data_IF_050925746923
#
_entry.id   IF_050925746923
#
_cell.length_a   1.000
_cell.length_b   1.000
_cell.length_c   1.000
_cell.angle_alpha   90.00
_cell.angle_beta   90.00
_cell.angle_gamma   90.00
#
_symmetry.space_group_name_H-M   'P 1'
#
loop_
_entity.id
_entity.type
_entity.pdbx_description
1 polymer ?
#
# COMPACT_ATOMS: atom_id res chain seq x y z
N UNK A 1 -27.87 21.06 16.04
CA UNK A 1 -26.65 21.61 16.06
C UNK A 1 -25.92 20.32 14.78
N UNK A 2 -25.88 21.28 13.62
CA UNK A 2 -25.54 20.61 12.22
C UNK A 2 -23.84 19.62 12.72
N UNK A 3 -23.53 18.71 12.90
CA UNK A 3 -21.98 17.96 12.34
C UNK A 3 -21.53 18.32 11.55
N UNK A 4 -20.71 19.26 11.64
CA UNK A 4 -20.06 19.61 10.05
C UNK A 4 -18.95 17.71 9.81
N UNK A 5 -19.37 17.70 8.86
CA UNK A 5 -18.96 16.27 8.14
C UNK A 5 -17.38 16.56 8.61
N UNK A 6 -16.91 16.10 9.18
CA UNK A 6 -15.42 16.58 9.87
C UNK A 6 -14.49 15.57 8.64
N UNK A 7 -15.17 15.03 7.82
CA UNK A 7 -14.33 14.25 6.27
C UNK A 7 -14.93 14.19 5.29
N UNK A 8 -15.23 15.45 4.65
CA UNK A 8 -16.15 15.29 3.86
C UNK A 8 -15.55 14.87 2.47
N UNK A 9 -14.19 14.54 2.20
CA UNK A 9 -13.09 14.31 1.38
C UNK A 9 -13.39 12.31 1.33
N UNK A 10 -13.68 11.69 2.73
CA UNK A 10 -12.97 10.65 2.88
C UNK A 10 -14.55 9.95 2.74
N UNK A 11 -14.87 9.27 1.40
CA UNK A 11 -16.26 8.77 1.25
C UNK A 11 -16.13 7.11 1.50
N UNK A 12 -16.70 7.00 2.82
CA UNK A 12 -17.11 5.84 4.03
C UNK A 12 -17.95 6.54 4.42
N UNK A 13 -18.75 5.57 5.72
CA UNK A 13 -20.13 5.82 6.29
C UNK A 13 -19.40 6.63 7.41
N UNK A 14 -19.91 7.30 8.43
CA UNK A 14 -19.55 7.79 9.34
C UNK A 14 -19.02 6.57 10.67
N UNK A 15 -20.13 5.82 10.45
CA UNK A 15 -19.49 4.62 11.44
C UNK A 15 -17.96 3.61 11.15
N UNK A 16 -17.32 4.02 10.01
CA UNK A 16 -16.09 3.35 9.17
C UNK A 16 -15.54 4.78 10.02
N UNK A 17 -15.82 5.75 9.78
CA UNK A 17 -14.88 6.72 10.42
C UNK A 17 -14.47 6.93 11.65
N UNK A 18 -15.45 6.56 12.66
CA UNK A 18 -15.40 6.28 14.49
C UNK A 18 -14.63 5.26 14.23
N UNK A 19 -14.68 3.92 13.30
CA UNK A 19 -13.83 3.16 14.03
C UNK A 19 -12.59 3.07 13.87
N UNK A 20 -11.99 3.88 12.23
CA UNK A 20 -10.90 4.64 12.12
C UNK A 20 -10.27 5.41 13.04
N UNK A 21 -11.17 6.15 13.84
CA UNK A 21 -10.73 7.00 15.03
C UNK A 21 -10.36 6.40 16.16
N UNK A 22 -11.40 5.49 16.61
CA UNK A 22 -11.24 4.46 17.22
C UNK A 22 -9.98 4.14 17.27
N UNK A 23 -9.07 3.23 16.38
CA UNK A 23 -8.04 2.69 16.05
C UNK A 23 -7.02 3.53 16.41
N UNK A 24 -7.26 4.68 15.62
CA UNK A 24 -6.01 6.17 16.04
C UNK A 24 -5.92 6.55 17.33
N UNK A 25 -7.15 6.26 18.20
CA UNK A 25 -7.32 6.50 19.85
C UNK A 25 -6.65 5.34 20.73
N UNK A 26 -6.77 4.21 19.96
CA UNK A 26 -5.98 3.34 20.83
C UNK A 26 -4.95 2.85 20.47
N UNK A 27 -4.14 3.27 19.51
CA UNK A 27 -2.90 3.35 19.46
C UNK A 27 -1.91 2.41 19.80
N UNK A 28 -1.60 2.84 21.64
CA UNK A 28 -1.02 2.25 22.19
C UNK A 28 -1.06 0.56 22.71
N UNK A 29 -2.54 0.87 22.87
CA UNK A 29 -3.74 -0.70 22.65
C UNK A 29 -3.30 -1.74 21.59
N UNK A 30 -1.90 -2.19 21.09
CA UNK A 30 -2.08 -2.93 20.09
C UNK A 30 -3.33 -4.33 19.42
N UNK A 31 -3.73 -4.83 20.51
CA UNK A 31 -4.85 -5.71 20.49
C UNK A 31 -6.25 -4.68 20.31
N UNK A 32 -6.16 -3.87 20.84
CA UNK A 32 -7.84 -2.74 20.88
C UNK A 32 -8.06 -2.07 19.12
N UNK A 33 -6.80 -1.82 19.38
CA UNK A 33 -6.53 -0.99 18.24
C UNK A 33 -6.93 -1.85 16.72
N UNK A 34 -6.21 -2.84 16.83
CA UNK A 34 -6.37 -3.58 15.66
C UNK A 34 -7.87 -4.41 15.40
N UNK A 35 -8.72 -4.73 16.56
CA UNK A 35 -9.94 -4.81 16.31
C UNK A 35 -10.80 -3.68 16.25
N UNK A 36 -10.18 -2.95 16.12
CA UNK A 36 -11.03 -1.30 15.66
C UNK A 36 -11.39 -1.27 13.72
N UNK A 37 -9.64 -1.31 13.84
CA UNK A 37 -9.52 -1.24 11.96
C UNK A 37 -9.94 -2.62 11.26
N UNK A 38 -10.11 -3.75 12.24
CA UNK A 38 -10.50 -5.02 11.33
C UNK A 38 -12.06 -4.61 11.24
N UNK A 39 -12.88 -4.24 12.09
CA UNK A 39 -14.19 -3.72 12.06
C UNK A 39 -14.34 -2.75 10.78
N UNK A 40 -13.47 -2.04 10.53
CA UNK A 40 -13.61 -0.67 9.65
C UNK A 40 -13.17 -1.64 8.32
N UNK A 41 -12.01 -2.45 8.10
CA UNK A 41 -11.96 -3.05 6.91
C UNK A 41 -12.98 -4.09 6.36
N UNK A 42 -14.03 -4.79 7.55
CA UNK A 42 -15.01 -5.61 7.37
C UNK A 42 -16.11 -4.84 7.05
N UNK A 43 -16.51 -3.48 7.38
CA UNK A 43 -17.69 -2.83 6.93
C UNK A 43 -17.14 -2.19 5.55
N UNK A 44 -16.13 -2.03 5.07
CA UNK A 44 -16.00 -0.86 4.13
C UNK A 44 -15.54 -1.66 2.92
N UNK A 45 -15.49 -3.49 2.63
CA UNK A 45 -15.18 -4.02 2.17
C UNK A 45 -13.66 -3.63 1.40
N UNK A 46 -13.94 -3.20 -0.05
CA UNK A 46 -12.77 -3.11 -1.01
C UNK A 46 -12.32 -1.59 -1.22
N UNK A 47 -12.89 -1.17 -0.68
CA UNK A 47 -12.71 0.83 -0.43
C UNK A 47 -11.21 0.86 -0.91
N UNK A 48 -10.66 1.76 -1.49
CA UNK A 48 -9.04 1.75 -1.56
C UNK A 48 -8.63 2.36 -0.53
N UNK A 49 -9.03 3.63 -0.15
CA UNK A 49 -8.47 4.70 1.01
C UNK A 49 -8.57 4.24 2.33
N UNK A 50 -9.85 3.36 2.64
CA UNK A 50 -9.55 2.01 3.71
C UNK A 50 -8.36 1.92 3.88
N UNK A 51 -8.43 0.46 2.92
CA UNK A 51 -7.10 -0.35 2.11
C UNK A 51 -5.62 0.46 2.71
N UNK A 52 -6.09 2.08 2.01
CA UNK A 52 -4.45 2.48 2.30
C UNK A 52 -4.07 3.32 3.73
N UNK A 53 -5.32 3.04 4.36
CA UNK A 53 -5.09 3.30 5.85
C UNK A 53 -4.96 2.39 6.62
N UNK A 54 -5.40 0.91 6.35
CA UNK A 54 -5.33 -0.25 6.88
C UNK A 54 -3.30 -0.74 6.27
N UNK A 55 -3.15 -0.68 5.28
CA UNK A 55 -1.68 -0.67 5.01
C UNK A 55 -0.52 -0.08 5.63
N UNK A 56 -1.16 1.59 6.05
CA UNK A 56 -0.25 2.08 6.92
C UNK A 56 -0.30 1.86 8.34
N UNK A 57 -1.33 1.52 8.98
CA UNK A 57 -1.71 1.31 10.30
C UNK A 57 -0.93 -0.43 10.48
N UNK A 58 -0.99 -1.07 9.68
CA UNK A 58 0.01 -2.70 9.91
C UNK A 58 1.46 -2.61 9.63
N UNK A 59 1.56 -1.85 8.66
CA UNK A 59 3.39 -1.10 8.43
C UNK A 59 4.21 -0.81 10.05
N UNK A 60 3.32 0.28 10.33
CA UNK A 60 3.39 1.34 11.36
C UNK A 60 3.42 0.38 12.74
N UNK A 61 2.82 -0.95 12.53
CA UNK A 61 2.58 -1.68 13.70
C UNK A 61 3.45 -2.87 13.53
N UNK A 62 4.39 -2.73 12.83
CA UNK A 62 5.41 -4.03 12.25
C UNK A 62 4.43 -5.43 11.92
N UNK A 63 3.41 -5.24 11.57
CA UNK A 63 2.70 -6.34 10.85
C UNK A 63 2.42 -6.49 9.47
N UNK A 64 4.07 -6.88 9.14
CA UNK A 64 4.51 -6.85 7.39
C UNK A 64 3.73 -7.84 6.72
N UNK A 65 2.67 -8.89 7.50
CA UNK A 65 2.22 -9.61 6.92
C UNK A 65 0.48 -9.58 6.48
N UNK A 66 -0.45 -8.41 7.45
CA UNK A 66 -0.98 -7.92 7.01
C UNK A 66 -1.15 -6.55 6.14
N UNK A 67 0.06 -5.90 6.17
CA UNK A 67 0.61 -4.97 5.68
C UNK A 67 0.67 -5.60 4.33
N UNK A 68 1.31 -6.49 3.93
CA UNK A 68 1.07 -6.92 2.16
C UNK A 68 0.14 -7.37 1.95
N UNK A 69 -0.58 -8.00 2.66
CA UNK A 69 -1.93 -8.65 2.14
C UNK A 69 -2.81 -7.25 1.60
N UNK A 70 -2.94 -6.09 2.43
CA UNK A 70 -3.44 -4.86 1.87
C UNK A 70 -2.95 -4.36 1.04
N UNK A 71 -1.45 -4.44 1.06
CA UNK A 71 -1.06 -4.12 -0.50
C UNK A 71 -1.36 -4.80 -1.69
N UNK A 72 -1.67 -5.55 -1.38
CA UNK A 72 -2.01 -7.09 -2.53
C UNK A 72 -3.61 -6.68 -2.98
N UNK A 73 -4.17 -6.47 -1.99
CA UNK A 73 -5.96 -5.66 -2.10
C UNK A 73 -6.00 -5.01 -3.09
N UNK A 74 -4.93 -3.60 -2.41
CA UNK A 74 -5.35 -2.49 -3.53
C UNK A 74 -4.20 -2.84 -4.50
N UNK A 75 -3.76 -3.61 -5.06
CA UNK A 75 -3.13 -3.72 -6.54
C UNK A 75 -4.67 -4.69 -7.57
N UNK A 76 -4.98 -5.63 -6.59
CA UNK A 76 -5.80 -6.70 -7.37
C UNK A 76 -7.07 -5.67 -7.41
N UNK A 77 -7.60 -5.08 -6.73
CA UNK A 77 -8.88 -4.01 -6.60
C UNK A 77 -8.73 -2.77 -8.26
N UNK A 78 -7.50 -2.38 -7.96
CA UNK A 78 -7.05 -1.60 -9.27
C UNK A 78 -7.19 -2.15 -10.02
N UNK A 79 -6.83 -3.05 -10.94
CA UNK A 79 -6.34 -4.42 -11.41
C UNK A 79 -8.00 -4.40 -12.19
N UNK A 80 -8.85 -4.94 -11.41
CA UNK A 80 -10.05 -4.81 -11.34
C UNK A 80 -10.76 -3.66 -12.54
N UNK A 81 -10.82 -2.50 -11.79
CA UNK A 81 -11.48 -1.35 -11.94
C UNK A 81 -10.78 -0.55 -13.31
N UNK A 82 -9.90 -1.17 -13.23
CA UNK A 82 -8.99 -0.60 -14.67
C UNK A 82 -8.88 -1.56 -16.25
N UNK A 83 -9.18 -2.72 -15.82
CA UNK A 83 -9.45 -3.73 -16.84
C UNK A 83 -7.80 -4.31 -17.00
N UNK A 84 -6.69 -4.42 -15.90
CA UNK A 84 -5.46 -4.37 -16.49
C UNK A 84 -5.11 -5.84 -16.47
N UNK A 85 -3.74 -6.18 -17.71
CA UNK A 85 -3.49 -7.52 -17.76
C UNK A 85 -3.17 -7.93 -16.78
N UNK A 86 -2.95 -9.43 -16.25
CA UNK A 86 -2.25 -10.05 -15.67
C UNK A 86 -0.88 -10.25 -16.06
N UNK A 87 -0.42 -10.41 -17.44
CA UNK A 87 1.21 -10.40 -17.73
C UNK A 87 1.50 -9.18 -17.67
N UNK A 88 2.98 -8.79 -17.08
CA UNK A 88 3.92 -7.94 -16.91
C UNK A 88 4.03 -7.45 -18.04
N UNK A 89 4.38 -7.91 -19.19
CA UNK A 89 4.72 -7.78 -20.42
C UNK A 89 3.66 -6.82 -21.29
N UNK A 90 2.83 -7.21 -21.13
CA UNK A 90 1.62 -6.14 -21.62
C UNK A 90 0.75 -5.72 -20.52
N UNK A 91 1.56 -5.13 -19.27
CA UNK A 91 0.63 -4.71 -17.88
C UNK A 91 1.84 -3.44 -18.19
N UNK A 92 3.39 -3.44 -18.25
CA UNK A 92 4.17 -2.08 -18.52
C UNK A 92 3.62 -1.16 -18.82
N UNK A 93 3.70 -1.26 -20.53
CA UNK A 93 3.41 0.10 -20.91
C UNK A 93 2.37 0.47 -20.83
N UNK A 94 1.16 0.08 -20.39
CA UNK A 94 0.20 0.90 -19.63
C UNK A 94 0.33 1.25 -18.59
N UNK A 95 0.83 1.04 -17.50
CA UNK A 95 1.32 1.34 -15.90
C UNK A 95 2.23 2.70 -16.62
N UNK A 96 3.13 2.22 -17.24
CA UNK A 96 4.19 3.58 -17.65
C UNK A 96 3.28 4.82 -18.68
N UNK A 97 2.69 4.67 -19.78
CA UNK A 97 1.83 5.32 -20.16
C UNK A 97 0.89 6.22 -19.22
N UNK A 98 0.13 5.61 -18.48
CA UNK A 98 -0.96 6.69 -17.77
C UNK A 98 -0.98 7.04 -16.31
N UNK A 99 0.70 6.46 -15.92
CA UNK A 99 0.96 6.63 -14.54
C UNK A 99 0.67 7.69 -14.02
N UNK A 100 0.60 8.80 -14.54
CA UNK A 100 -0.42 9.96 -13.96
C UNK A 100 -1.82 10.04 -13.14
N UNK A 101 -2.56 8.86 -14.16
CA UNK A 101 -4.23 8.85 -13.46
C UNK A 101 -3.91 7.95 -12.10
N UNK A 102 -4.71 8.73 -11.68
CA UNK A 102 -5.44 8.34 -9.91
C UNK A 102 -5.26 7.51 -9.75
N UNK A 103 -5.61 6.25 -10.22
CA UNK A 103 -5.96 4.45 -10.39
C UNK A 103 -4.48 4.26 -10.18
N UNK A 104 -4.14 4.45 -11.51
CA UNK A 104 -2.55 3.51 -11.60
C UNK A 104 -1.69 4.54 -10.76
N UNK A 105 -1.52 5.52 -10.35
CA UNK A 105 -0.62 5.99 -9.50
C UNK A 105 -0.55 5.32 -8.21
N UNK A 106 -1.99 4.97 -7.53
CA UNK A 106 -2.34 4.06 -6.36
C UNK A 106 -1.72 3.21 -6.79
N UNK A 107 -2.20 2.33 -7.81
CA UNK A 107 -1.39 1.04 -8.17
C UNK A 107 0.38 0.91 -7.93
N UNK A 108 0.82 1.67 -8.78
CA UNK A 108 2.32 1.49 -8.40
C UNK A 108 2.70 2.11 -7.13
N UNK A 109 2.32 2.91 -6.28
CA UNK A 109 2.32 3.16 -4.87
C UNK A 109 2.22 1.71 -4.75
N UNK A 110 1.19 1.41 -4.62
CA UNK A 110 1.23 0.22 -3.88
C UNK A 110 2.24 -1.27 -4.01
N UNK A 111 2.22 -1.53 -5.18
CA UNK A 111 3.21 -2.16 -5.93
C UNK A 111 4.79 -2.00 -5.09
N UNK A 112 5.05 -0.96 -4.94
CA UNK A 112 6.88 -0.35 -4.79
C UNK A 112 6.26 -0.45 -3.25
N UNK A 113 5.47 -0.36 -2.67
CA UNK A 113 5.17 -0.66 -1.45
C UNK A 113 5.67 -2.25 -0.80
N UNK A 114 4.31 -2.79 -1.47
CA UNK A 114 4.85 -4.32 -1.04
C UNK A 114 6.34 -4.85 -1.61
N UNK A 115 7.12 -4.54 -2.67
CA UNK A 115 8.39 -4.43 -2.37
C UNK A 115 9.32 -4.28 -1.25
N UNK A 116 8.66 -3.25 -0.54
CA UNK A 116 9.66 -2.50 0.99
C UNK A 116 8.71 -3.78 1.91
N UNK A 117 7.71 -4.08 1.85
CA UNK A 117 7.78 -4.93 2.92
C UNK A 117 7.80 -6.53 2.73
N UNK A 118 7.66 -7.04 1.59
CA UNK A 118 8.65 -8.25 0.82
C UNK A 118 9.95 -8.20 1.41
N UNK A 119 10.54 -7.21 1.49
CA UNK A 119 11.92 -7.15 1.84
C UNK A 119 12.19 -7.30 3.42
N UNK A 120 11.02 -6.66 3.95
CA UNK A 120 10.99 -6.62 5.62
C UNK A 120 10.50 -7.48 6.17
N UNK A 121 10.28 -8.95 5.31
CA UNK A 121 9.93 -10.15 5.86
C UNK A 121 11.03 -11.33 5.05
N UNK A 122 12.70 -10.39 4.31
CA UNK A 122 13.23 -11.07 4.48
C UNK A 122 12.97 -11.43 3.06
N UNK A 123 12.17 -11.88 2.55
CA UNK A 123 12.48 -12.27 0.79
C UNK A 123 12.75 -11.15 -0.35
N UNK A 124 14.29 -11.63 -0.13
CA UNK A 124 14.90 -10.21 -0.55
C UNK A 124 14.96 -10.32 -2.24
N UNK A 125 14.93 -11.53 -3.07
CA UNK A 125 14.88 -11.91 -4.15
C UNK A 125 13.55 -11.16 -4.76
N UNK A 126 12.58 -11.74 -4.17
CA UNK A 126 10.81 -10.98 -4.51
C UNK A 126 10.59 -9.66 -4.37
N UNK A 127 11.77 -9.29 -3.61
CA UNK A 127 11.43 -7.34 -3.19
C UNK A 127 12.67 -7.07 -4.10
N UNK A 128 13.50 -7.79 -4.85
CA UNK A 128 14.32 -6.89 -5.57
C UNK A 128 13.67 -6.94 -7.39
N UNK A 129 12.89 -7.69 -7.15
CA UNK A 129 12.09 -8.30 -8.91
C UNK A 129 11.10 -7.04 -8.57
N UNK A 130 10.09 -7.05 -7.60
CA UNK A 130 9.74 -5.67 -7.67
C UNK A 130 9.57 -3.84 -8.09
N UNK A 131 11.12 -4.27 -7.06
CA UNK A 131 11.39 -2.87 -7.32
C UNK A 131 11.96 -2.15 -8.33
N UNK A 132 12.78 -3.83 -9.38
CA UNK A 132 13.35 -3.38 -11.14
C UNK A 132 12.04 -3.16 -11.65
N UNK A 133 10.94 -3.62 -11.66
CA UNK A 133 10.08 -3.64 -12.27
C UNK A 133 9.65 -1.95 -12.14
N UNK A 134 9.12 -1.70 -11.14
CA UNK A 134 8.71 -0.46 -10.77
C UNK A 134 10.29 0.63 -11.44
N UNK A 135 11.00 0.51 -11.24
CA UNK A 135 12.40 1.59 -11.84
C UNK A 135 12.44 1.43 -13.29
N UNK A 136 11.61 0.56 -13.72
CA UNK A 136 11.45 0.63 -15.50
C UNK A 136 10.13 1.14 -15.77
N UNK A 137 9.35 1.77 -14.51
CA UNK A 137 8.17 2.23 -15.29
C UNK A 137 8.89 4.10 -14.38
N UNK A 138 8.81 4.14 -13.39
CA UNK A 138 9.52 4.97 -12.99
C UNK A 138 10.97 6.26 -12.83
N UNK A 139 10.96 6.53 -14.03
CA UNK A 139 12.15 7.60 -14.54
C UNK A 139 12.34 8.75 -13.63
N UNK A 140 11.49 9.28 -12.43
CA UNK A 140 11.41 10.56 -11.55
C UNK A 140 12.22 9.96 -10.68
N UNK A 141 11.91 8.92 -9.79
CA UNK A 141 11.52 8.12 -8.37
C UNK A 141 10.71 8.70 -7.60
N UNK A 142 9.50 9.01 -8.40
CA UNK A 142 8.31 9.26 -7.52
C UNK A 142 7.52 8.52 -6.80
N UNK A 143 8.11 6.85 -7.04
CA UNK A 143 7.86 5.69 -6.14
C UNK A 143 9.00 5.22 -5.04
N UNK A 144 9.94 5.70 -5.12
CA UNK A 144 11.08 5.38 -4.60
C UNK A 144 11.58 3.99 -4.37
N UNK A 145 11.31 3.34 -5.46
CA UNK A 145 11.64 1.91 -5.66
C UNK A 145 12.85 1.81 -6.08
N UNK A 146 13.59 2.79 -6.63
CA UNK A 146 15.09 2.74 -6.80
C UNK A 146 16.04 3.10 -5.81
N UNK A 147 15.62 3.34 -4.45
CA UNK A 147 16.34 3.34 -3.31
C UNK A 147 16.29 2.16 -3.08
N UNK A 148 15.24 1.26 -2.86
CA UNK A 148 15.72 0.46 -2.37
C UNK A 148 15.92 -1.05 -2.88
N UNK A 149 15.65 -0.94 -4.38
CA UNK A 149 16.65 -2.02 -5.08
C UNK A 149 18.73 -1.59 -4.48
N UNK A 150 18.30 -0.46 -4.61
CA UNK A 150 20.20 0.15 -4.64
C UNK A 150 20.87 -0.40 -3.37
N UNK A 151 20.06 -0.34 -1.70
CA UNK A 151 19.54 -1.35 -1.21
C UNK A 151 19.93 -2.67 -0.86
N UNK A 152 18.97 -2.87 -1.91
CA UNK A 152 19.24 -4.69 -1.51
C UNK A 152 20.06 -4.89 -2.25
N UNK A 153 20.55 -4.53 -3.55
CA UNK A 153 21.72 -4.46 -4.12
C UNK A 153 23.51 -4.22 -3.75
N UNK A 154 23.25 -3.55 -2.88
CA UNK A 154 24.91 -3.33 -2.58
C UNK A 154 25.61 -4.18 -1.82
N UNK A 155 26.72 -4.69 -2.18
CA UNK A 155 27.55 -5.45 -1.50
C UNK A 155 27.85 -4.96 0.27
N UNK A 156 27.80 -6.32 0.32
CA UNK A 156 28.58 -5.78 2.52
C UNK A 156 29.79 -4.67 2.24
N UNK A 157 30.02 -3.86 2.99
CA UNK A 157 30.66 -3.10 3.11
C UNK A 157 32.00 -4.24 4.03
N UNK A 158 32.64 -4.25 3.15
CA UNK A 158 33.90 -5.27 4.04
C UNK A 158 34.42 -4.24 5.07
N UNK A 159 34.30 -5.28 6.23
CA UNK A 159 34.45 -4.35 7.25
C UNK A 159 35.98 -3.97 7.28
N UNK A 160 36.80 -2.93 7.04
CA UNK A 160 37.84 -2.43 7.49
C UNK A 160 38.17 -2.56 8.70
#
# INVERSE_FOLDING_TARGET
MQTKNKFSWFDVSDEVKELLILAAKTWENTEESAKYMQQALAKTGENTDVLVAAYRYFYYKNNYSLALTTAEKIIAKIKEIENLPHNWEELQPILQQRKEEPNIRLFLNAYAASGLVVAKLGKLEQAKEISTKIQGIDNKNDFGASILFDILTRPPEEDE
#
